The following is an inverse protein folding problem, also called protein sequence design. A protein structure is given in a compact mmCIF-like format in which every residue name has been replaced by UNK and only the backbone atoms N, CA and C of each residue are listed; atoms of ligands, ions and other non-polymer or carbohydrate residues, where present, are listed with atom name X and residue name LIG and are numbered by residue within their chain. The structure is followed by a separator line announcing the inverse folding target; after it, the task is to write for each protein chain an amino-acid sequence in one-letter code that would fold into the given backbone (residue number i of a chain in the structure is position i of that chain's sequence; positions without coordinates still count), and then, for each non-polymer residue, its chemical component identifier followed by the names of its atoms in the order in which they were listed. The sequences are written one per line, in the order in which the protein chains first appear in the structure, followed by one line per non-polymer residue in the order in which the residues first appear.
data_IF_911693524459
#
_entry.id   IF_911693524459
#
_cell.length_a   1.000
_cell.length_b   1.000
_cell.length_c   1.000
_cell.angle_alpha   90.00
_cell.angle_beta   90.00
_cell.angle_gamma   90.00
#
_symmetry.space_group_name_H-M   'P 1'
#
loop_
_entity.id
_entity.type
_entity.pdbx_description
1 polymer ?
#
# COMPACT_ATOMS: atom_id res chain seq x y z
N UNK A 1 25.60 12.36 47.14
CA UNK A 1 25.87 13.26 46.01
C UNK A 1 24.05 13.37 44.81
N UNK A 2 23.66 14.88 45.24
CA UNK A 2 22.59 14.92 44.35
C UNK A 2 22.31 15.36 42.97
N UNK A 3 23.14 13.99 42.76
CA UNK A 3 23.50 14.17 41.15
C UNK A 3 22.01 14.61 40.33
N UNK A 4 21.38 15.37 39.85
CA UNK A 4 20.62 15.99 39.68
C UNK A 4 20.43 15.52 37.97
N UNK A 5 19.38 13.98 37.96
CA UNK A 5 19.57 13.20 36.99
C UNK A 5 19.46 13.85 35.43
N UNK A 6 19.44 13.81 34.54
CA UNK A 6 19.23 13.97 32.94
C UNK A 6 17.65 13.79 33.32
N UNK A 7 16.44 14.47 33.15
CA UNK A 7 15.22 14.29 33.15
C UNK A 7 14.75 15.10 31.68
N UNK A 8 14.12 14.39 30.97
CA UNK A 8 14.08 15.26 29.72
C UNK A 8 12.13 15.18 29.89
N UNK A 9 12.00 16.10 29.80
CA UNK A 9 10.09 17.05 29.71
C UNK A 9 9.91 17.24 28.03
N UNK A 10 9.56 15.84 27.55
CA UNK A 10 9.70 16.07 26.04
C UNK A 10 7.97 16.91 26.10
N UNK A 11 8.39 17.86 25.00
CA UNK A 11 6.94 18.51 24.32
C UNK A 11 6.78 17.71 22.60
N UNK A 12 5.84 16.58 23.04
CA UNK A 12 5.77 16.24 21.09
C UNK A 12 4.95 16.80 20.26
N UNK A 13 4.55 18.42 20.27
CA UNK A 13 5.04 19.16 19.25
C UNK A 13 5.91 20.54 19.12
N UNK A 14 7.23 20.08 20.26
CA UNK A 14 8.56 21.32 19.84
C UNK A 14 8.99 21.37 18.62
N UNK A 15 8.72 20.29 18.24
CA UNK A 15 9.52 19.91 17.20
C UNK A 15 10.77 20.58 17.10
N UNK A 16 11.84 19.52 18.23
CA UNK A 16 12.88 20.26 18.20
C UNK A 16 14.03 19.86 17.17
N UNK A 17 14.96 20.81 16.97
CA UNK A 17 15.81 20.46 15.64
C UNK A 17 15.53 20.62 14.36
N UNK A 18 13.88 21.52 14.26
CA UNK A 18 13.48 21.81 12.97
C UNK A 18 14.05 22.71 12.42
N UNK A 19 15.13 24.24 12.99
CA UNK A 19 15.57 25.46 12.48
C UNK A 19 17.69 24.59 12.95
N UNK A 20 17.83 23.54 12.68
CA UNK A 20 18.85 23.29 13.13
C UNK A 20 19.76 23.26 14.86
N UNK A 21 18.99 24.08 15.39
CA UNK A 21 19.20 24.33 16.62
C UNK A 21 18.60 22.51 17.64
N UNK A 22 20.35 22.21 17.60
CA UNK A 22 20.74 21.00 18.16
C UNK A 22 20.17 20.96 19.73
N UNK A 23 20.03 22.43 20.14
CA UNK A 23 20.11 22.57 21.89
C UNK A 23 18.24 22.64 22.42
N UNK A 24 17.52 21.70 22.27
CA UNK A 24 16.32 21.63 22.42
C UNK A 24 16.02 22.28 24.12
N UNK A 25 15.23 22.94 24.69
CA UNK A 25 15.31 23.53 25.94
C UNK A 25 13.71 22.37 26.83
N UNK A 26 14.50 21.64 26.40
CA UNK A 26 12.99 20.03 26.84
C UNK A 26 13.55 19.53 27.98
N UNK A 27 14.68 20.30 28.45
CA UNK A 27 15.17 19.44 29.92
C UNK A 27 16.27 20.13 30.68
N UNK A 28 16.73 18.90 31.36
CA UNK A 28 17.84 19.67 32.03
C UNK A 28 19.48 18.55 31.64
N UNK A 29 20.33 19.29 31.26
CA UNK A 29 21.37 18.08 30.55
C UNK A 29 21.96 18.65 29.65
N UNK A 30 22.90 17.60 29.00
CA UNK A 30 23.31 17.02 27.31
C UNK A 30 22.84 16.55 26.60
N UNK A 31 21.31 17.20 26.57
CA UNK A 31 19.96 16.67 25.67
C UNK A 31 20.58 17.22 24.16
N UNK A 32 20.19 16.53 23.21
CA UNK A 32 20.43 16.89 21.91
C UNK A 32 19.21 16.95 21.10
N UNK A 33 18.72 17.88 20.19
CA UNK A 33 17.62 17.01 18.86
C UNK A 33 17.92 16.75 17.88
N UNK A 34 17.18 16.20 16.89
CA UNK A 34 17.90 16.24 15.33
C UNK A 34 16.58 15.62 14.70
N UNK A 35 16.33 16.63 13.66
CA UNK A 35 15.64 16.17 12.59
C UNK A 35 15.65 15.25 11.45
N UNK A 36 15.21 14.16 11.56
CA UNK A 36 15.39 12.86 10.53
C UNK A 36 14.25 12.78 9.19
N UNK A 37 14.19 13.73 8.40
CA UNK A 37 13.36 13.67 6.95
C UNK A 37 13.28 12.47 6.37
N UNK A 38 12.17 11.84 6.07
CA UNK A 38 11.92 10.71 5.43
C UNK A 38 12.02 9.47 6.26
N UNK A 39 11.99 9.56 7.42
CA UNK A 39 12.37 8.48 8.51
C UNK A 39 11.33 7.68 8.82
N UNK A 40 10.98 6.65 9.25
CA UNK A 40 12.14 5.71 8.31
C UNK A 40 12.00 5.58 6.93
N UNK A 41 10.56 5.95 6.81
CA UNK A 41 10.64 6.32 4.95
C UNK A 41 9.95 7.31 4.50
N UNK A 42 10.00 7.25 3.15
CA UNK A 42 9.57 9.11 2.71
C UNK A 42 8.45 9.21 3.30
N UNK A 43 8.08 10.24 3.47
CA UNK A 43 6.84 11.20 4.04
C UNK A 43 6.50 11.16 5.41
N UNK A 44 7.64 10.74 6.11
CA UNK A 44 7.24 10.48 7.43
C UNK A 44 9.11 11.25 7.73
N UNK A 45 8.91 12.25 9.13
CA UNK A 45 9.81 12.72 9.79
C UNK A 45 9.99 12.69 11.16
N UNK A 46 11.34 12.43 11.51
CA UNK A 46 11.51 11.92 13.03
C UNK A 46 11.68 12.73 13.99
N UNK A 47 11.53 13.48 14.58
CA UNK A 47 12.70 14.30 15.44
C UNK A 47 12.84 13.11 17.05
N UNK A 48 14.22 13.35 17.15
CA UNK A 48 14.92 12.63 17.89
C UNK A 48 15.53 13.27 18.78
N UNK A 49 15.21 12.45 20.27
CA UNK A 49 16.01 13.63 21.40
C UNK A 49 17.53 12.29 22.30
N UNK A 50 18.10 12.95 22.21
CA UNK A 50 19.04 11.70 22.96
C UNK A 50 20.38 12.73 23.66
N UNK A 51 21.27 11.86 24.53
CA UNK A 51 22.04 12.51 24.92
C UNK A 51 23.69 12.65 23.92
N UNK A 52 24.39 13.89 24.06
CA UNK A 52 25.23 14.18 23.42
C UNK A 52 26.41 13.45 22.97
N UNK A 53 26.80 12.35 24.28
CA UNK A 53 28.17 11.69 24.18
C UNK A 53 27.56 9.72 24.32
N UNK A 54 26.22 9.63 23.52
CA UNK A 54 25.49 8.59 23.94
C UNK A 54 26.11 7.02 23.63
N UNK A 55 27.16 6.85 23.96
CA UNK A 55 27.72 5.50 24.51
C UNK A 55 27.79 5.35 25.91
N UNK A 56 26.80 4.29 26.42
CA UNK A 56 26.39 3.75 27.74
C UNK A 56 25.81 4.86 28.80
N UNK A 57 25.42 5.39 28.03
CA UNK A 57 24.62 6.73 28.97
C UNK A 57 22.78 7.07 28.48
N UNK A 58 22.17 6.91 29.95
CA UNK A 58 20.49 6.82 29.70
C UNK A 58 20.48 8.28 30.63
N UNK A 59 19.21 8.52 30.49
CA UNK A 59 18.26 9.79 30.91
C UNK A 59 16.78 8.97 31.72
N UNK A 60 16.45 10.12 31.82
CA UNK A 60 15.04 9.53 32.52
C UNK A 60 13.63 10.50 31.75
N UNK A 61 13.03 9.88 30.97
CA UNK A 61 11.93 10.77 30.50
C UNK A 61 10.69 10.81 31.29
N UNK A 62 10.34 11.89 31.64
CA UNK A 62 9.16 12.38 32.30
C UNK A 62 8.11 11.75 31.96
N UNK A 63 7.45 10.74 32.83
CA UNK A 63 5.65 10.35 31.84
C UNK A 63 4.95 11.59 31.76
N UNK A 64 4.70 12.50 32.04
CA UNK A 64 3.73 13.66 31.79
C UNK A 64 4.82 14.16 30.83
N UNK A 65 4.03 14.91 29.65
CA UNK A 65 4.41 15.59 28.24
C UNK A 65 3.89 16.72 28.86
N UNK A 66 4.64 18.10 27.80
CA UNK A 66 4.49 19.23 28.26
C UNK A 66 3.05 19.50 27.49
N UNK A 67 2.68 18.59 26.64
CA UNK A 67 0.95 18.77 26.17
C UNK A 67 0.18 18.53 27.18
N UNK A 68 0.36 17.96 28.11
CA UNK A 68 -0.60 17.70 29.37
C UNK A 68 -0.78 16.28 29.10
N UNK A 69 -0.21 15.53 27.95
CA UNK A 69 -0.58 13.57 27.51
C UNK A 69 0.27 12.94 28.86
N UNK A 70 0.31 11.92 29.15
CA UNK A 70 0.99 10.86 29.70
C UNK A 70 1.23 9.82 29.08
N UNK A 71 2.54 9.30 29.25
CA UNK A 71 2.83 7.74 28.65
C UNK A 71 1.89 7.04 29.75
N UNK A 72 1.19 5.67 29.12
CA UNK A 72 0.49 4.96 29.87
C UNK A 72 1.20 3.56 29.42
N UNK A 73 1.79 2.56 30.13
CA UNK A 73 1.55 0.90 29.88
C UNK A 73 0.99 0.29 29.43
N UNK A 74 1.82 -1.43 29.29
CA UNK A 74 0.46 -2.35 29.44
C UNK A 74 -0.32 -2.63 30.87
N UNK A 75 -1.84 -2.59 30.62
CA UNK A 75 -2.55 -2.70 31.99
C UNK A 75 -2.84 -1.57 32.30
N UNK A 76 -2.36 0.16 31.64
CA UNK A 76 -3.34 0.66 32.47
C UNK A 76 -2.73 1.60 33.16
N UNK A 77 -1.58 1.08 33.95
CA UNK A 77 -1.00 1.69 35.24
C UNK A 77 0.17 2.68 34.24
N UNK A 78 -0.41 4.35 34.67
CA UNK A 78 0.76 4.95 34.63
C UNK A 78 1.96 5.08 35.41
N UNK A 79 3.00 4.88 34.57
CA UNK A 79 4.75 4.85 34.83
C UNK A 79 4.81 6.02 36.24
N UNK A 80 5.54 5.58 36.45
CA UNK A 80 6.89 6.67 37.15
C UNK A 80 7.76 7.38 36.14
N UNK A 81 8.28 8.04 36.03
CA UNK A 81 9.47 8.33 35.04
C UNK A 81 10.27 7.03 34.67
N UNK A 82 10.46 7.38 33.26
CA UNK A 82 10.58 6.09 32.28
C UNK A 82 12.22 6.32 32.26
N UNK A 83 13.20 5.50 33.64
CA UNK A 83 14.71 5.49 33.47
C UNK A 83 15.01 4.71 32.94
N UNK A 84 16.35 4.49 32.51
CA UNK A 84 16.93 3.67 31.28
C UNK A 84 16.90 4.07 30.28
N UNK A 85 16.55 5.36 29.37
CA UNK A 85 16.04 5.70 28.54
C UNK A 85 17.34 6.31 27.36
N UNK A 86 17.57 5.54 26.39
CA UNK A 86 19.01 6.32 25.59
C UNK A 86 18.55 7.29 24.39
N UNK A 87 17.40 6.87 23.53
CA UNK A 87 16.62 7.89 22.96
C UNK A 87 15.50 7.90 23.22
N UNK A 88 14.52 9.20 22.88
CA UNK A 88 13.21 9.41 22.10
C UNK A 88 12.97 9.61 20.88
N UNK A 89 12.15 9.30 20.02
CA UNK A 89 11.50 9.54 18.65
C UNK A 89 10.14 9.78 18.96
N UNK A 90 10.15 11.15 18.14
CA UNK A 90 8.22 11.35 17.80
C UNK A 90 8.20 11.11 16.25
N UNK A 91 7.81 11.01 15.50
CA UNK A 91 7.26 10.61 14.11
C UNK A 91 6.03 11.79 13.63
N UNK A 92 6.06 11.97 12.47
CA UNK A 92 4.80 12.83 12.11
C UNK A 92 4.76 12.42 11.06
N UNK A 93 3.83 12.51 10.00
CA UNK A 93 3.38 12.59 8.25
C UNK A 93 3.86 13.85 7.96
N UNK A 94 4.60 13.57 7.06
CA UNK A 94 4.68 15.12 6.60
C UNK A 94 3.90 16.30 5.72
N UNK A 95 2.57 15.56 5.61
CA UNK A 95 1.14 16.01 5.01
C UNK A 95 0.68 16.45 6.08
N UNK A 96 0.91 16.56 7.57
CA UNK A 96 0.44 17.26 8.92
C UNK A 96 1.26 17.13 9.76
N UNK A 97 2.43 17.55 9.42
CA UNK A 97 3.45 17.91 10.72
C UNK A 97 3.42 18.76 11.94
N UNK A 98 1.54 18.95 12.36
CA UNK A 98 1.51 19.83 13.38
C UNK A 98 0.70 18.73 14.16
N UNK A 99 0.55 17.49 13.92
CA UNK A 99 0.32 16.18 14.50
C UNK A 99 1.07 15.00 14.81
N UNK A 100 1.39 15.02 16.07
CA UNK A 100 2.69 13.41 16.43
C UNK A 100 2.05 12.61 16.07
N UNK A 101 2.03 11.28 15.46
CA UNK A 101 1.67 10.08 15.23
C UNK A 101 2.10 9.09 16.22
N UNK A 102 3.44 8.89 16.23
CA UNK A 102 3.89 7.92 17.05
C UNK A 102 4.96 8.34 18.14
N UNK A 103 5.45 7.99 19.30
CA UNK A 103 6.31 7.96 20.29
C UNK A 103 6.95 6.59 20.10
N UNK A 104 8.25 7.04 20.06
CA UNK A 104 9.34 5.60 19.90
C UNK A 104 10.02 5.98 21.20
N UNK A 105 10.17 5.25 22.45
CA UNK A 105 11.00 5.46 23.76
C UNK A 105 12.13 3.62 23.38
N UNK A 106 13.48 4.46 23.31
CA UNK A 106 14.68 3.18 22.53
C UNK A 106 15.35 3.51 24.36
N UNK A 107 15.51 2.00 25.08
CA UNK A 107 16.32 1.91 26.53
C UNK A 107 17.19 1.63 25.91
N UNK A 108 18.68 1.83 27.15
CA UNK A 108 19.84 1.21 27.14
C UNK A 108 20.30 -0.15 26.61
N UNK A 109 19.45 -1.06 26.99
CA UNK A 109 19.19 -2.10 26.66
C UNK A 109 18.96 -3.14 25.51
N UNK A 110 18.79 -2.17 24.29
CA UNK A 110 18.59 -2.52 23.01
C UNK A 110 16.61 -2.16 22.81
N UNK A 111 15.91 -2.78 23.61
CA UNK A 111 14.17 -2.88 23.78
C UNK A 111 13.98 -1.12 23.18
N UNK A 112 13.31 -1.44 22.38
CA UNK A 112 12.44 -0.66 21.89
C UNK A 112 10.49 -0.46 22.19
N UNK A 113 9.73 0.39 22.88
CA UNK A 113 8.82 0.41 22.83
C UNK A 113 7.81 1.84 21.91
N UNK A 114 6.92 1.53 21.39
CA UNK A 114 6.02 2.39 20.83
C UNK A 114 4.86 2.40 21.45
N UNK A 115 4.36 4.14 21.75
CA UNK A 115 3.23 4.66 22.19
C UNK A 115 2.20 5.57 20.83
N UNK A 116 1.04 5.21 21.06
CA UNK A 116 0.05 6.39 19.83
C UNK A 116 -0.62 6.76 20.77
N UNK A 117 -1.38 7.91 20.40
CA UNK A 117 -2.74 8.20 20.65
C UNK A 117 -3.97 7.37 20.50
N UNK A 118 -5.08 7.71 21.28
CA UNK A 118 -5.79 6.53 20.80
C UNK A 118 -6.73 7.53 19.76
N UNK A 119 -7.74 6.84 19.17
CA UNK A 119 -8.92 7.79 18.33
C UNK A 119 -9.46 8.64 18.74
N UNK A 120 -9.41 8.37 20.28
CA UNK A 120 -11.09 9.08 20.78
C UNK A 120 -10.54 10.69 21.42
N UNK A 121 -9.50 11.11 20.82
CA UNK A 121 -9.23 12.27 20.65
C UNK A 121 -8.35 12.53 22.56
N UNK A 122 -7.98 11.23 22.98
CA UNK A 122 -7.35 11.29 24.34
C UNK A 122 -5.63 11.27 24.53
N UNK A 123 -5.67 12.36 25.23
CA UNK A 123 -4.37 13.18 25.36
C UNK A 123 -3.10 12.18 25.39
N UNK A 124 -3.63 10.82 26.03
CA UNK A 124 -2.61 9.71 26.85
C UNK A 124 -1.64 9.26 25.34
N UNK A 125 -0.54 8.68 25.99
CA UNK A 125 -0.19 7.67 24.78
C UNK A 125 0.06 6.22 25.17
N UNK A 126 -0.69 5.47 24.54
CA UNK A 126 -0.98 4.10 24.77
C UNK A 126 0.19 3.80 24.64
N UNK A 127 0.74 2.58 25.28
CA UNK A 127 1.53 1.10 24.51
C UNK A 127 0.60 0.75 23.56
N UNK A 128 1.33 0.57 21.80
CA UNK A 128 0.69 0.07 20.99
C UNK A 128 1.68 -1.25 20.69
N UNK A 129 2.78 -1.29 20.63
CA UNK A 129 3.78 -2.65 20.50
C UNK A 129 5.38 -2.44 20.95
N UNK A 130 6.08 -3.77 20.86
CA UNK A 130 7.29 -3.53 21.07
C UNK A 130 7.82 -4.08 19.06
N UNK A 131 8.65 -3.22 18.78
CA UNK A 131 8.94 -3.83 17.68
C UNK A 131 10.44 -4.27 17.74
N UNK A 132 10.62 -5.33 16.83
CA UNK A 132 11.64 -6.38 16.32
C UNK A 132 12.08 -5.89 15.43
N UNK A 133 11.52 -4.83 14.28
CA UNK A 133 12.27 -4.32 12.75
C UNK A 133 11.87 -3.18 12.84
N UNK A 134 12.76 -2.64 11.43
CA UNK A 134 11.64 -1.06 11.12
C UNK A 134 10.53 -1.33 10.13
N UNK A 135 10.47 -2.41 9.57
CA UNK A 135 9.21 -3.31 8.97
C UNK A 135 7.83 -2.61 9.34
N UNK A 136 7.81 -3.55 10.67
CA UNK A 136 6.73 -2.94 11.61
C UNK A 136 6.51 -1.75 12.33
N UNK A 137 7.44 -1.02 12.46
CA UNK A 137 7.42 0.53 12.56
C UNK A 137 6.68 1.26 11.32
N UNK A 138 7.11 0.93 10.04
CA UNK A 138 6.02 1.13 8.58
C UNK A 138 5.34 0.98 8.39
N UNK A 139 4.39 -0.21 8.74
CA UNK A 139 3.18 -0.56 8.57
C UNK A 139 2.41 -0.06 9.39
N UNK A 140 2.86 0.46 10.85
CA UNK A 140 2.27 0.84 11.80
C UNK A 140 2.08 2.60 11.86
N UNK A 141 2.74 2.88 11.22
CA UNK A 141 2.87 4.33 10.74
C UNK A 141 1.77 4.86 9.24
N UNK A 142 1.75 3.98 8.71
CA UNK A 142 0.69 3.34 7.66
C UNK A 142 -0.74 3.41 8.35
N UNK A 143 -0.71 2.63 9.34
CA UNK A 143 -2.08 2.85 10.21
C UNK A 143 -2.50 3.56 10.63
N UNK A 144 -1.58 4.59 11.32
CA UNK A 144 -1.96 5.39 11.87
C UNK A 144 -2.01 6.96 11.17
N UNK A 145 -1.34 6.84 10.21
CA UNK A 145 -1.97 8.14 9.04
C UNK A 145 -3.16 7.55 8.36
N UNK A 146 -3.56 5.93 8.03
CA UNK A 146 -4.98 5.85 7.78
C UNK A 146 -6.11 6.43 8.89
N UNK A 147 -5.50 6.30 10.20
CA UNK A 147 -6.66 6.49 11.26
C UNK A 147 -6.58 7.62 11.70
N UNK A 148 -5.88 8.30 11.53
CA UNK A 148 -5.99 9.88 12.36
C UNK A 148 -6.11 11.24 11.33
N UNK A 149 -5.88 10.79 10.00
CA UNK A 149 -5.44 11.70 9.06
C UNK A 149 -6.29 11.20 7.51
N UNK A 150 -7.31 10.41 7.75
CA UNK A 150 -8.48 10.55 6.81
C UNK A 150 -7.42 9.58 5.27
N UNK A 151 -6.07 9.47 5.13
CA UNK A 151 -5.22 9.49 4.31
C UNK A 151 -5.38 7.49 3.84
N UNK A 152 -4.39 7.42 2.97
CA UNK A 152 -4.54 6.04 2.47
C UNK A 152 -3.31 5.58 2.11
N UNK A 153 -2.18 4.55 2.12
CA UNK A 153 -1.06 4.33 1.24
C UNK A 153 -1.83 3.39 0.53
N UNK A 154 -1.57 3.40 -1.35
CA UNK A 154 -1.55 2.12 -1.89
C UNK A 154 -0.49 1.21 -1.95
N UNK A 155 -0.67 0.22 -1.55
CA UNK A 155 -0.24 -1.03 -1.81
C UNK A 155 0.10 -2.02 -3.39
N UNK A 156 1.00 -1.71 -4.11
CA UNK A 156 0.82 -1.85 -5.10
C UNK A 156 1.59 -3.61 -5.72
N UNK A 157 1.95 -4.57 -4.90
CA UNK A 157 2.37 -5.25 -4.54
C UNK A 157 0.75 -6.38 -5.19
N UNK A 158 1.75 -7.11 -6.46
CA UNK A 158 0.74 -7.91 -7.06
C UNK A 158 -0.54 -8.97 -5.87
N UNK A 159 0.18 -9.57 -5.20
CA UNK A 159 -0.54 -10.83 -4.23
C UNK A 159 -1.43 -9.69 -3.41
N UNK A 160 -1.49 -8.74 -3.17
CA UNK A 160 -2.41 -7.96 -2.17
C UNK A 160 -3.82 -7.58 -3.54
N UNK A 161 -3.03 -7.69 -4.91
CA UNK A 161 -4.19 -6.85 -5.90
C UNK A 161 -4.98 -7.76 -6.43
N UNK A 162 -4.06 -9.52 -5.86
CA UNK A 162 -5.06 -10.72 -6.76
C UNK A 162 -6.38 -11.29 -5.40
N UNK A 163 -5.77 -10.88 -4.24
CA UNK A 163 -5.85 -12.05 -3.06
C UNK A 163 -7.80 -11.18 -2.66
N UNK A 164 -8.75 -11.46 -2.54
CA UNK A 164 -10.18 -11.03 -2.12
C UNK A 164 -10.20 -10.67 -0.64
N UNK A 165 -10.65 -9.53 -0.43
CA UNK A 165 -10.34 -8.62 0.79
C UNK A 165 -9.51 -8.30 1.46
N UNK A 166 -8.01 -7.32 0.76
CA UNK A 166 -7.76 -6.62 1.22
C UNK A 166 -8.12 -5.40 1.51
N UNK A 167 -8.59 -4.70 2.69
CA UNK A 167 -8.61 -3.22 2.90
C UNK A 167 -6.97 -2.45 3.44
N UNK A 168 -7.17 -1.83 1.84
CA UNK A 168 -6.12 -0.89 1.86
C UNK A 168 -5.84 0.22 3.26
N UNK A 169 -6.66 -0.16 4.11
CA UNK A 169 -6.53 0.98 5.60
C UNK A 169 -6.73 -0.51 6.53
N UNK A 170 -6.00 -0.18 7.63
CA UNK A 170 -6.56 -1.08 9.27
C UNK A 170 -7.22 -1.88 9.18
N UNK A 171 -6.75 -2.72 9.88
CA UNK A 171 -7.40 -3.86 11.30
C UNK A 171 -8.66 -3.33 11.66
N UNK A 172 -9.81 -2.93 10.96
CA UNK A 172 -11.21 -2.79 11.71
C UNK A 172 -12.19 -2.25 10.71
N UNK A 173 -13.39 -1.45 11.78
CA UNK A 173 -14.49 -1.01 10.83
C UNK A 173 -14.41 0.09 10.09
N UNK A 174 -13.11 0.20 9.39
CA UNK A 174 -12.82 2.12 8.76
C UNK A 174 -13.42 1.64 7.17
N UNK A 175 -14.18 1.34 6.78
CA UNK A 175 -14.51 1.00 5.63
C UNK A 175 -13.45 0.46 4.54
N UNK A 176 -14.03 0.65 3.48
CA UNK A 176 -12.61 0.11 2.60
C UNK A 176 -12.49 1.68 1.55
N UNK A 177 -11.00 1.74 1.53
CA UNK A 177 -10.43 3.27 1.53
C UNK A 177 -10.07 3.30 -0.28
N UNK A 178 -9.77 1.83 -0.48
CA UNK A 178 -9.48 2.21 -1.40
C UNK A 178 -9.93 0.35 -2.45
N UNK A 179 -10.48 0.71 -3.75
CA UNK A 179 -10.98 -0.64 -4.75
C UNK A 179 -9.98 -0.73 -5.39
N UNK A 180 -10.22 -2.18 -5.64
CA UNK A 180 -8.76 -2.71 -6.11
C UNK A 180 -9.44 -3.52 -7.74
N UNK A 181 -9.66 -3.41 -9.19
CA UNK A 181 -10.28 -3.83 -9.74
C UNK A 181 -9.01 -4.54 -11.02
N UNK A 182 -9.26 -5.76 -11.36
CA UNK A 182 -8.63 -6.03 -12.62
C UNK A 182 -9.12 -5.66 -13.57
N UNK A 183 -8.20 -5.40 -14.55
CA UNK A 183 -9.08 -5.16 -16.25
C UNK A 183 -8.07 -5.77 -16.87
N UNK A 184 -8.61 -6.19 -17.76
CA UNK A 184 -7.99 -6.27 -19.05
C UNK A 184 -7.80 -5.64 -20.53
N UNK A 185 -6.53 -5.88 -20.41
CA UNK A 185 -6.34 -4.64 -21.95
C UNK A 185 -5.98 -5.72 -23.18
N UNK A 186 -6.92 -5.86 -24.34
CA UNK A 186 -6.52 -6.62 -25.73
C UNK A 186 -7.11 -5.09 -26.63
N UNK A 187 -5.90 -5.83 -27.71
CA UNK A 187 -6.16 -4.97 -28.94
C UNK A 187 -7.35 -5.51 -29.56
N UNK A 188 -7.89 -4.49 -30.22
CA UNK A 188 -9.60 -5.68 -30.58
C UNK A 188 -9.60 -5.34 -32.37
N UNK A 189 -8.57 -6.20 -32.44
CA UNK A 189 -8.07 -6.72 -34.13
C UNK A 189 -8.52 -7.63 -34.01
N UNK A 190 -9.38 -8.45 -35.14
CA UNK A 190 -9.48 -9.92 -35.09
C UNK A 190 -8.30 -11.04 -35.02
N UNK A 191 -8.53 -11.93 -35.09
CA UNK A 191 -7.39 -12.37 -34.66
C UNK A 191 -6.63 -12.64 -33.54
N UNK A 192 -6.61 -11.21 -32.90
CA UNK A 192 -5.65 -11.29 -31.79
C UNK A 192 -6.08 -11.78 -30.29
N UNK A 193 -5.87 -12.78 -29.64
CA UNK A 193 -6.60 -13.08 -28.52
C UNK A 193 -6.15 -12.96 -27.09
N UNK A 194 -4.55 -11.99 -27.53
CA UNK A 194 -4.28 -11.83 -26.65
C UNK A 194 -4.22 -10.68 -25.30
N UNK A 195 -4.10 -10.97 -24.40
CA UNK A 195 -4.47 -9.74 -23.32
C UNK A 195 -3.73 -9.77 -22.26
N UNK A 196 -3.22 -8.98 -21.47
CA UNK A 196 -2.73 -8.61 -20.29
C UNK A 196 -3.37 -8.05 -19.59
N UNK A 197 -3.27 -7.97 -17.99
CA UNK A 197 -4.11 -7.34 -16.87
C UNK A 197 -3.26 -6.43 -16.29
N UNK A 198 -4.02 -5.32 -15.99
CA UNK A 198 -3.53 -4.78 -15.17
C UNK A 198 -4.26 -4.59 -13.62
N UNK A 199 -3.97 -3.98 -12.49
CA UNK A 199 -5.18 -3.72 -11.74
C UNK A 199 -5.27 -2.33 -11.07
N UNK A 200 -6.09 -1.38 -11.22
CA UNK A 200 -6.62 -0.42 -11.17
C UNK A 200 -7.01 -0.20 -9.54
N UNK A 201 -5.99 0.74 -8.82
CA UNK A 201 -6.39 0.86 -7.08
C UNK A 201 -7.39 2.42 -7.27
N UNK A 202 -7.79 2.69 -6.90
CA UNK A 202 -8.93 3.29 -7.27
C UNK A 202 -9.44 4.11 -5.32
N UNK A 203 -9.07 4.81 -4.87
CA UNK A 203 -9.23 5.60 -4.19
C UNK A 203 -10.85 6.48 -3.75
N UNK A 204 -11.71 5.54 -2.50
CA UNK A 204 -12.63 5.43 -2.61
C UNK A 204 -13.20 7.25 -1.85
N UNK A 205 -13.27 8.39 -2.89
CA UNK A 205 -13.53 9.42 -2.58
C UNK A 205 -15.04 9.75 -2.74
N UNK A 206 -15.96 8.51 -2.97
CA UNK A 206 -17.34 8.96 -2.89
C UNK A 206 -18.31 9.21 -1.74
N UNK A 207 -17.20 8.67 -0.36
CA UNK A 207 -18.15 9.00 0.80
C UNK A 207 -18.12 10.33 1.30
N UNK A 208 -17.34 11.23 0.35
CA UNK A 208 -17.40 13.37 0.26
C UNK A 208 -16.18 13.39 1.60
N UNK A 209 -15.51 12.36 2.08
CA UNK A 209 -14.35 12.78 3.44
C UNK A 209 -13.16 13.09 2.83
N UNK A 210 -13.10 13.78 1.80
CA UNK A 210 -11.50 14.09 0.67
C UNK A 210 -10.49 12.95 1.43
N UNK A 211 -10.62 11.73 1.32
CA UNK A 211 -9.64 11.23 1.60
C UNK A 211 -8.71 11.04 0.59
N UNK A 212 -6.96 11.73 1.53
CA UNK A 212 -5.81 11.73 0.87
C UNK A 212 -4.70 10.57 0.79
N UNK A 213 -4.19 10.83 -0.42
CA UNK A 213 -2.93 9.53 -0.54
C UNK A 213 -2.04 10.15 -0.02
N UNK A 214 -1.00 8.93 1.13
CA UNK A 214 -0.38 9.22 2.24
C UNK A 214 0.84 8.54 1.08
N UNK A 215 0.65 8.18 0.47
CA UNK A 215 2.08 6.82 -0.16
C UNK A 215 1.90 6.16 -0.90
N UNK A 216 2.57 5.52 -1.81
CA UNK A 216 2.67 4.11 -3.26
C UNK A 216 3.52 3.62 -2.86
N UNK A 217 3.35 2.38 -2.54
CA UNK A 217 4.31 1.29 -2.34
C UNK A 217 4.14 -0.35 -2.61
N UNK A 218 5.21 -1.00 -2.89
CA UNK A 218 5.07 -2.10 -2.93
C UNK A 218 6.12 -2.66 -2.40
N UNK A 219 6.37 -4.04 -2.45
CA UNK A 219 7.41 -5.55 -1.41
C UNK A 219 7.78 -5.89 -2.47
N UNK A 220 9.25 -6.56 -2.49
CA UNK A 220 9.90 -6.47 -3.79
C UNK A 220 9.70 -7.70 -3.23
N UNK A 221 9.17 -8.51 -4.74
CA UNK A 221 9.03 -9.83 -4.92
C UNK A 221 7.52 -10.39 -3.78
N UNK A 222 6.81 -9.39 -4.24
CA UNK A 222 5.43 -9.42 -3.12
C UNK A 222 4.98 -10.52 -1.77
N UNK A 223 6.70 -10.70 -1.38
CA UNK A 223 5.96 -10.93 0.28
C UNK A 223 6.23 -10.05 1.20
N UNK A 224 5.70 -9.95 2.15
CA UNK A 224 5.20 -8.45 2.56
C UNK A 224 6.64 -8.25 3.75
N UNK A 225 7.39 -9.92 4.04
CA UNK A 225 8.63 -9.74 4.97
C UNK A 225 10.21 -9.35 4.06
N UNK A 226 10.19 -8.75 3.12
CA UNK A 226 11.17 -8.15 2.36
C UNK A 226 10.89 -6.67 2.16
N UNK A 227 11.80 -6.07 1.52
CA UNK A 227 12.20 -4.99 1.36
C UNK A 227 10.86 -3.99 1.25
N UNK A 228 10.37 -3.15 1.65
CA UNK A 228 9.52 -2.10 1.23
C UNK A 228 9.66 -1.24 0.20
N UNK A 229 9.10 -0.87 -0.90
CA UNK A 229 9.65 0.22 -1.58
C UNK A 229 8.88 1.33 -1.83
N UNK A 230 8.66 2.61 -1.87
CA UNK A 230 8.12 3.71 -1.64
C UNK A 230 8.07 4.53 -2.92
N UNK A 231 7.20 4.29 -3.94
CA UNK A 231 7.35 4.49 -5.32
C UNK A 231 7.29 6.63 -5.05
N UNK A 232 8.15 7.34 -5.44
CA UNK A 232 8.48 8.75 -5.44
C UNK A 232 8.34 9.15 -6.71
N UNK A 233 7.27 10.09 -7.32
CA UNK A 233 6.89 10.70 -8.39
C UNK A 233 7.74 12.31 -8.95
N UNK A 234 9.76 12.40 -8.74
CA UNK A 234 10.05 13.60 -8.83
C UNK A 234 9.59 14.36 -7.71
N UNK A 235 9.20 13.93 -6.21
CA UNK A 235 9.62 15.01 -5.56
C UNK A 235 7.91 15.61 -5.24
N UNK A 236 7.25 15.30 -6.71
CA UNK A 236 5.10 16.13 -6.74
C UNK A 236 5.01 15.50 -5.56
N UNK A 237 3.79 16.31 -5.29
CA UNK A 237 2.60 16.06 -3.84
C UNK A 237 1.79 14.89 -4.81
N UNK A 238 1.33 13.69 -3.69
CA UNK A 238 0.23 12.66 -4.40
C UNK A 238 -1.02 13.08 -3.79
N UNK A 239 -0.85 14.10 -2.94
CA UNK A 239 -2.03 14.01 -2.00
C UNK A 239 -3.67 13.69 -2.80
N UNK A 240 -3.69 14.47 -4.00
CA UNK A 240 -5.07 14.50 -4.50
C UNK A 240 -5.21 13.16 -5.73
N UNK A 241 -3.87 11.89 -5.61
CA UNK A 241 -4.69 11.08 -6.79
C UNK A 241 -5.17 10.38 -6.36
N UNK A 242 -6.59 10.37 -7.33
CA UNK A 242 -7.87 9.32 -7.56
C UNK A 242 -7.50 8.14 -7.80
N UNK A 243 -6.54 7.66 -8.78
CA UNK A 243 -6.21 6.15 -8.88
C UNK A 243 -4.92 5.98 -9.56
N UNK A 244 -4.62 4.64 -9.49
CA UNK A 244 -3.11 4.77 -10.05
C UNK A 244 -3.31 2.36 -10.68
N UNK A 245 -3.30 2.88 -11.85
CA UNK A 245 -3.30 1.53 -12.86
C UNK A 245 -1.90 0.99 -12.64
N UNK A 246 -1.90 -0.05 -12.21
CA UNK A 246 -0.51 -1.23 -12.22
C UNK A 246 -0.50 -2.14 -12.79
N UNK A 247 0.60 -1.78 -13.94
CA UNK A 247 1.11 -3.64 -14.80
C UNK A 247 2.61 -4.22 -14.05
N UNK A 248 2.01 -5.22 -14.45
CA UNK A 248 3.30 -6.46 -14.08
C UNK A 248 3.89 -7.20 -15.21
N UNK A 249 4.98 -7.21 -15.30
CA UNK A 249 5.57 -8.21 -16.00
C UNK A 249 5.60 -9.69 -15.61
N UNK A 250 6.10 -10.09 -14.52
CA UNK A 250 6.14 -11.60 -13.62
C UNK A 250 4.99 -11.11 -12.33
N UNK A 251 5.25 -12.05 -11.44
CA UNK A 251 3.68 -12.44 -10.55
C UNK A 251 3.93 -11.62 -9.32
N UNK A 252 5.10 -10.25 -9.12
CA UNK A 252 5.35 -9.41 -7.86
C UNK A 252 5.21 -8.00 -8.17
N UNK A 253 6.26 -7.63 -9.00
CA UNK A 253 6.57 -6.05 -9.15
C UNK A 253 5.92 -5.37 -9.90
N UNK A 254 5.36 -4.00 -9.91
CA UNK A 254 4.92 -3.45 -10.59
C UNK A 254 6.45 -2.85 -11.44
N UNK A 255 5.89 -2.49 -12.36
CA UNK A 255 6.88 -2.41 -14.00
C UNK A 255 6.83 -0.59 -14.04
N UNK A 256 5.32 -0.49 -14.32
CA UNK A 256 4.72 0.15 -15.69
C UNK A 256 3.32 1.01 -14.36
N UNK A 257 3.53 2.30 -14.38
CA UNK A 257 1.91 2.42 -13.58
C UNK A 257 1.44 4.03 -14.56
N UNK A 258 0.21 4.13 -14.39
CA UNK A 258 -0.27 5.40 -14.81
C UNK A 258 -1.17 6.09 -13.54
N UNK A 259 -0.71 7.37 -13.15
CA UNK A 259 -1.55 8.16 -11.94
C UNK A 259 -2.25 8.89 -12.68
N UNK A 260 -3.75 8.88 -12.49
CA UNK A 260 -4.67 9.48 -12.32
C UNK A 260 -4.77 10.53 -11.48
N UNK A 261 -4.06 12.04 -11.66
CA UNK A 261 -4.41 12.97 -10.55
C UNK A 261 -5.43 14.23 -11.56
N UNK A 262 -6.48 14.50 -10.96
CA UNK A 262 -7.14 15.84 -11.45
C UNK A 262 -6.40 17.21 -11.62
N UNK A 263 -5.60 17.17 -10.33
CA UNK A 263 -4.84 18.19 -9.82
C UNK A 263 -3.45 18.53 -10.88
N UNK A 264 -2.66 19.30 -10.56
CA UNK A 264 -1.12 19.77 -11.34
C UNK A 264 -0.04 18.90 -10.87
N UNK A 265 0.37 18.25 -11.58
CA UNK A 265 1.63 17.88 -11.57
C UNK A 265 2.08 16.26 -11.36
N UNK A 266 1.80 15.17 -11.05
CA UNK A 266 1.64 14.21 -10.99
C UNK A 266 0.55 12.60 -11.90
N UNK A 267 -0.01 13.40 -12.57
CA UNK A 267 -0.74 12.95 -14.07
C UNK A 267 0.25 12.10 -14.76
N UNK A 268 -0.07 11.11 -15.24
CA UNK A 268 0.46 10.45 -16.32
C UNK A 268 1.10 8.97 -16.24
N UNK A 269 2.11 8.72 -16.83
CA UNK A 269 2.86 7.32 -16.87
C UNK A 269 4.05 7.50 -16.36
N UNK A 270 4.49 6.53 -15.78
CA UNK A 270 5.82 6.16 -15.32
C UNK A 270 5.95 4.74 -14.59
N UNK A 271 7.31 4.74 -15.27
CA UNK A 271 8.08 3.54 -14.96
C UNK A 271 9.01 3.29 -13.77
N UNK A 272 9.13 2.01 -13.40
CA UNK A 272 10.05 1.67 -12.45
C UNK A 272 11.70 2.29 -12.73
N UNK A 273 11.93 2.98 -12.08
CA UNK A 273 13.82 3.48 -12.62
C UNK A 273 14.47 2.53 -11.56
N UNK A 274 15.46 3.04 -11.02
CA UNK A 274 16.91 2.31 -10.53
C UNK A 274 16.09 2.35 -8.85
N UNK A 275 16.56 0.89 -8.64
CA UNK A 275 16.06 1.07 -6.56
C UNK A 275 17.58 1.35 -6.72
N UNK A 276 17.62 1.80 -5.25
CA UNK A 276 18.61 2.13 -4.29
C UNK A 276 18.66 1.09 -3.45
N UNK A 277 19.13 0.92 -2.13
CA UNK A 277 18.96 0.33 -0.96
C UNK A 277 18.19 0.78 0.00
N UNK A 278 17.87 2.16 -0.23
CA UNK A 278 17.08 2.57 0.84
C UNK A 278 15.89 2.31 0.71
N UNK A 279 15.39 1.64 -0.07
CA UNK A 279 13.68 1.59 -0.17
C UNK A 279 12.84 2.41 -0.79
N UNK A 280 13.31 3.53 -1.02
CA UNK A 280 12.39 4.38 -1.99
C UNK A 280 12.91 4.49 -3.44
N UNK A 281 12.26 4.67 -3.81
CA UNK A 281 12.30 4.39 -5.89
C UNK A 281 11.42 5.67 -6.26
N UNK A 282 12.47 6.41 -7.29
CA UNK A 282 12.39 7.34 -7.88
C UNK A 282 11.54 6.87 -9.33
N UNK A 283 10.57 7.10 -9.41
CA UNK A 283 10.20 5.96 -10.58
C UNK A 283 9.79 7.56 -12.17
N UNK A 284 10.22 7.14 -13.08
CA UNK A 284 10.59 8.13 -14.44
C UNK A 284 9.67 8.09 -15.19
N UNK A 285 9.00 9.47 -15.68
CA UNK A 285 8.07 10.15 -16.39
C UNK A 285 8.25 9.13 -17.75
N UNK A 286 7.37 8.53 -18.26
CA UNK A 286 7.01 8.06 -20.05
C UNK A 286 5.92 8.72 -20.22
N UNK A 287 6.77 9.97 -21.14
CA UNK A 287 5.78 10.67 -22.12
C UNK A 287 5.41 10.04 -23.36
N UNK A 288 5.88 9.27 -23.82
CA UNK A 288 5.52 9.09 -25.52
C UNK A 288 3.94 7.84 -25.02
N UNK A 289 3.84 7.90 -23.83
CA UNK A 289 2.43 7.16 -23.84
C UNK A 289 1.23 8.44 -23.22
N UNK A 290 1.84 9.57 -23.54
CA UNK A 290 0.96 10.79 -23.17
C UNK A 290 -0.58 10.31 -23.89
N UNK A 291 -0.40 10.03 -24.79
CA UNK A 291 -1.97 9.93 -25.66
C UNK A 291 -2.88 9.02 -24.78
N UNK A 292 -2.58 7.94 -24.18
CA UNK A 292 -2.62 6.92 -23.32
C UNK A 292 -3.17 7.41 -22.11
N UNK A 293 -4.63 7.52 -21.76
CA UNK A 293 -4.67 8.13 -20.58
C UNK A 293 -6.02 7.09 -19.88
N UNK A 294 -6.26 7.74 -18.35
CA UNK A 294 -7.65 6.33 -17.62
C UNK A 294 -8.41 6.29 -18.60
N UNK A 295 -9.09 7.08 -19.33
CA UNK A 295 -10.03 7.10 -19.81
C UNK A 295 -10.42 5.78 -21.10
N UNK A 296 -9.17 5.44 -21.88
CA UNK A 296 -8.61 4.72 -23.07
C UNK A 296 -8.98 3.32 -21.68
N UNK A 297 -7.92 3.49 -20.92
CA UNK A 297 -7.65 2.28 -20.15
C UNK A 297 -9.14 1.68 -19.22
N UNK A 298 -10.37 2.58 -18.95
CA UNK A 298 -11.35 2.18 -18.21
C UNK A 298 -12.11 1.84 -19.55
N UNK A 299 -12.75 2.35 -20.45
CA UNK A 299 -13.25 2.15 -21.39
C UNK A 299 -12.84 1.23 -22.43
N UNK A 300 -11.85 0.65 -22.23
CA UNK A 300 -10.91 -0.21 -23.00
C UNK A 300 -11.11 -0.23 -24.61
N UNK A 301 -10.42 0.97 -24.98
CA UNK A 301 -10.73 1.54 -26.29
C UNK A 301 -9.43 1.84 -26.88
N UNK A 302 -8.31 1.44 -26.68
CA UNK A 302 -7.01 1.30 -27.08
C UNK A 302 -7.08 1.32 -28.41
N UNK A 303 -6.86 1.71 -29.29
CA UNK A 303 -6.42 1.50 -31.14
C UNK A 303 -5.14 0.58 -30.80
N UNK A 304 -4.93 0.07 -32.06
CA UNK A 304 -3.77 -0.41 -32.67
C UNK A 304 -2.62 -0.19 -32.35
N UNK A 305 -2.28 0.99 -32.19
CA UNK A 305 -1.29 2.06 -32.26
C UNK A 305 -0.75 2.04 -31.02
N UNK A 306 -1.64 2.38 -29.97
CA UNK A 306 -1.79 3.00 -28.73
C UNK A 306 -1.26 1.55 -27.87
N UNK A 307 -2.15 0.55 -28.55
CA UNK A 307 -1.81 -0.86 -27.68
C UNK A 307 -0.59 -1.25 -28.05
N UNK A 308 0.39 -0.82 -29.06
CA UNK A 308 1.83 -1.13 -29.18
C UNK A 308 2.74 -0.33 -28.86
N UNK A 309 2.18 0.84 -28.65
CA UNK A 309 3.31 1.34 -27.53
C UNK A 309 2.96 1.46 -26.32
N UNK A 310 1.97 1.36 -25.58
CA UNK A 310 1.95 0.36 -24.32
C UNK A 310 2.58 -1.06 -24.00
N UNK A 311 2.45 -1.30 -24.79
CA UNK A 311 3.60 -2.84 -25.13
C UNK A 311 4.74 -2.37 -25.02
N UNK A 312 5.56 -1.49 -25.99
CA UNK A 312 6.80 -1.58 -26.00
C UNK A 312 6.87 -0.61 -24.94
N UNK A 313 6.30 0.14 -24.70
CA UNK A 313 6.88 0.26 -22.81
C UNK A 313 6.82 -0.88 -21.63
N UNK A 314 6.09 -1.77 -21.96
CA UNK A 314 6.26 -3.29 -20.97
C UNK A 314 7.50 -3.97 -21.70
N UNK A 315 7.58 -4.20 -22.83
CA UNK A 315 8.41 -4.61 -23.14
C UNK A 315 10.19 -4.37 -22.67
N UNK A 316 10.27 -2.48 -22.57
CA UNK A 316 11.42 -1.68 -22.40
C UNK A 316 11.63 -1.76 -20.91
N UNK A 317 10.22 -2.31 -19.88
CA UNK A 317 10.08 -2.36 -18.33
C UNK A 317 10.98 -4.13 -18.62
N UNK A 318 10.88 -4.68 -19.03
CA UNK A 318 11.66 -6.17 -18.70
C UNK A 318 10.20 -7.13 -19.25
N UNK A 319 8.81 -6.89 -19.92
CA UNK A 319 8.06 -7.66 -20.24
C UNK A 319 7.99 -8.29 -21.10
N UNK A 320 9.27 -9.34 -21.82
CA UNK A 320 9.32 -9.96 -22.95
C UNK A 320 8.42 -10.41 -23.51
N UNK A 321 7.60 -11.18 -22.39
CA UNK A 321 6.14 -12.28 -23.18
C UNK A 321 5.12 -11.87 -23.63
N UNK A 322 5.19 -10.47 -23.52
CA UNK A 322 3.80 -9.15 -24.48
C UNK A 322 4.16 -9.30 -25.68
N UNK A 323 3.16 -9.13 -26.49
CA UNK A 323 3.72 -9.19 -27.94
C UNK A 323 2.75 -7.88 -28.44
N UNK A 324 3.14 -7.53 -29.75
CA UNK A 324 2.27 -6.79 -30.25
C UNK A 324 1.31 -7.20 -31.31
N UNK A 325 0.45 -5.95 -31.17
CA UNK A 325 -0.77 -6.19 -32.15
C UNK A 325 0.01 -6.64 -33.69
N UNK A 326 -0.48 -7.66 -34.11
CA UNK A 326 -0.23 -8.34 -35.53
C UNK A 326 -0.60 -6.69 -36.39
N UNK A 327 0.28 -6.38 -37.79
CA UNK A 327 -0.41 -5.40 -38.52
C UNK A 327 -1.49 -5.90 -38.84
N UNK A 328 -2.31 -5.12 -39.75
CA UNK A 328 -3.66 -5.38 -41.08
C UNK A 328 -2.76 -5.85 -41.74
N UNK A 329 -3.33 -7.36 -42.03
CA UNK A 329 -3.23 -8.22 -43.16
C UNK A 329 -3.21 -6.78 -43.90
N UNK A 330 -2.70 -6.66 -45.22
CA UNK A 330 -3.10 -6.08 -46.55
C UNK A 330 -4.24 -6.78 -46.57
N UNK A 331 -4.96 -6.11 -47.11
CA UNK A 331 -6.09 -6.82 -47.77
C UNK A 331 -5.45 -7.98 -49.48
N UNK A 332 -5.99 -8.85 -49.30
CA UNK A 332 -4.86 -9.72 -50.37
C UNK A 332 -5.34 -9.08 -51.94
N UNK A 333 -4.48 -8.45 -52.16
CA UNK A 333 -5.10 -7.96 -53.64
C UNK A 333 -5.50 -9.21 -54.39
N UNK A 334 -6.91 -9.13 -54.51
CA UNK A 334 -7.42 -10.16 -55.25
C UNK A 334 -7.22 -9.81 -56.33
N UNK A 335 -6.27 -10.60 -56.91
CA UNK A 335 -5.88 -10.75 -58.67
C UNK A 335 -6.54 -11.52 -59.10
N UNK A 336 -8.03 -10.62 -59.81
CA UNK A 336 -8.84 -10.90 -61.18
C UNK A 336 -8.39 -11.91 -61.93
N UNK A 337 -8.18 -13.22 -61.86
CA UNK A 337 -8.02 -14.23 -63.14
C UNK A 337 -9.81 -14.46 -63.15
N UNK A 338 -9.57 -13.45 -64.43
CA UNK A 338 -11.21 -13.51 -65.26
C UNK A 338 -10.77 -15.08 -65.77
N UNK A 339 -11.35 -16.42 -65.29
CA UNK A 339 -11.74 -17.49 -65.50
C UNK A 339 -13.11 -17.56 -65.05
N UNK A 340 -13.95 -17.26 -66.54
CA UNK A 340 -15.32 -17.93 -66.88
C UNK A 340 -15.62 -19.11 -66.52
N UNK A 341 -16.88 -19.19 -65.60
CA UNK A 341 -17.52 -20.54 -65.79
C UNK A 341 -18.60 -20.64 -66.42
N UNK A 342 -18.47 -21.84 -67.66
CA UNK A 342 -19.66 -22.00 -68.60
C UNK A 342 -21.04 -22.16 -67.29
N UNK A 343 -22.43 -22.30 -68.13
CA UNK A 343 -23.12 -22.16 -67.53
C UNK A 343 -23.88 -23.11 -67.48
N UNK A 344 -24.72 -23.73 -66.06
CA UNK A 344 -25.32 -24.77 -65.68
C UNK A 344 -26.60 -25.43 -66.33
N UNK A 345 -26.43 -26.94 -66.48
CA UNK A 345 -27.51 -27.91 -66.82
C UNK A 345 -28.69 -27.61 -65.28
N UNK A 346 -30.00 -27.93 -65.55
CA UNK A 346 -31.04 -28.28 -64.67
C UNK A 346 -30.91 -29.85 -64.02
N UNK A 347 -31.12 -29.98 -62.54
CA UNK A 347 -31.20 -31.41 -62.02
C UNK A 347 -31.84 -30.47 -60.56
N UNK A 348 -33.44 -31.63 -60.80
CA UNK A 348 -34.13 -32.26 -59.79
C UNK A 348 -34.22 -31.25 -58.02
N UNK A 349 -35.33 -31.00 -57.74
CA UNK A 349 -35.25 -30.58 -56.72
C UNK A 349 -35.95 -31.99 -55.50
N UNK A 350 -35.30 -31.83 -54.65
CA UNK A 350 -35.39 -33.06 -53.61
C UNK A 350 -35.83 -32.08 -52.04
N UNK A 351 -37.11 -32.53 -51.48
CA UNK A 351 -37.71 -32.19 -50.05
C UNK A 351 -36.70 -32.79 -49.13
N UNK A 352 -36.46 -32.01 -48.20
CA UNK A 352 -35.65 -32.22 -46.93
C UNK A 352 -36.85 -31.55 -45.84
N UNK A 353 -37.20 -32.65 -44.87
CA UNK A 353 -37.93 -32.58 -44.06
C UNK A 353 -37.20 -31.98 -42.85
N UNK A 354 -38.01 -31.26 -42.02
CA UNK A 354 -37.52 -30.31 -40.94
C UNK A 354 -38.39 -30.55 -39.38
N UNK A 355 -38.04 -32.26 -38.64
CA UNK A 355 -38.58 -32.04 -37.77
C UNK A 355 -38.05 -31.72 -36.34
N UNK A 356 -38.73 -31.74 -35.16
CA UNK A 356 -38.80 -31.00 -34.22
C UNK A 356 -38.57 -32.23 -33.55
N UNK A 357 -37.82 -32.17 -32.14
CA UNK A 357 -38.01 -32.43 -30.84
C UNK A 357 -37.30 -32.35 -29.47
N UNK A 358 -38.17 -31.65 -28.91
CA UNK A 358 -37.71 -31.91 -27.80
C UNK A 358 -37.50 -32.67 -26.62
N UNK A 359 -36.02 -33.16 -25.92
CA UNK A 359 -35.79 -33.63 -25.18
C UNK A 359 -35.65 -33.41 -23.92
N UNK A 360 -36.74 -33.29 -22.72
CA UNK A 360 -36.69 -32.75 -21.27
C UNK A 360 -35.65 -34.57 -21.04
N UNK A 361 -34.33 -33.85 -19.92
CA UNK A 361 -33.41 -35.19 -19.35
C UNK A 361 -33.50 -34.75 -18.24
N UNK A 362 -33.98 -35.28 -17.30
CA UNK A 362 -33.97 -35.96 -15.67
C UNK A 362 -32.88 -36.41 -15.47
N UNK A 363 -31.28 -35.73 -14.32
CA UNK A 363 -30.56 -36.68 -13.70
C UNK A 363 -30.31 -36.50 -12.75
N UNK A 364 -30.95 -37.71 -12.18
CA UNK A 364 -31.11 -38.47 -10.92
C UNK A 364 -30.00 -37.71 -9.38
N UNK A 365 -30.58 -37.48 -8.37
CA UNK A 365 -29.83 -36.90 -6.80
C UNK A 365 -29.28 -37.89 -7.00
N UNK A 366 -27.57 -38.12 -6.61
CA UNK A 366 -27.26 -38.98 -5.44
C UNK A 366 -27.54 -38.66 -3.89
N UNK A 367 -27.41 -39.78 -3.31
CA UNK A 367 -27.66 -40.06 -1.93
C UNK A 367 -26.29 -39.52 -1.01
N UNK A 368 -26.77 -38.90 -0.26
CA UNK A 368 -25.73 -39.09 1.15
C UNK A 368 -26.24 -38.80 2.36
N UNK A 369 -27.26 -39.40 3.33
CA UNK A 369 -27.72 -38.70 3.98
C UNK A 369 -27.27 -38.80 5.53
N UNK A 370 -27.55 -38.25 6.53
CA UNK A 370 -27.26 -38.71 7.88
C UNK A 370 -26.33 -37.35 8.74
N UNK A 371 -26.69 -36.45 9.48
CA UNK A 371 -27.18 -36.19 10.74
C UNK A 371 -26.02 -35.50 11.59
N UNK A 372 -26.47 -34.58 12.57
CA UNK A 372 -25.98 -34.51 13.50
C UNK A 372 -25.80 -32.73 14.12
N UNK A 373 -27.28 -32.38 14.41
CA UNK A 373 -27.25 -31.13 15.17
C UNK A 373 -26.22 -31.20 16.43
N UNK A 374 -25.32 -29.77 16.24
CA UNK A 374 -24.84 -29.71 17.76
C UNK A 374 -24.48 -28.45 17.62
N UNK A 375 -24.94 -27.32 18.29
CA UNK A 375 -24.02 -25.96 19.04
C UNK A 375 -23.85 -24.69 18.46
N UNK A 376 -24.63 -24.21 18.43
CA UNK A 376 -24.48 -22.21 18.14
C UNK A 376 -24.23 -22.01 19.63
N UNK A 377 -22.89 -22.17 19.52
CA UNK A 377 -22.45 -21.27 20.82
C UNK A 377 -20.75 -21.46 20.65
N UNK A 378 -20.11 -21.14 19.39
CA UNK A 378 -18.79 -21.51 19.30
C UNK A 378 -17.93 -20.31 18.68
N UNK A 379 -18.47 -19.02 18.58
CA UNK A 379 -17.99 -18.00 17.78
C UNK A 379 -17.10 -16.85 18.99
N UNK A 380 -17.75 -16.65 20.10
CA UNK A 380 -17.81 -15.63 20.94
C UNK A 380 -16.61 -16.18 21.90
N UNK A 381 -16.30 -17.44 22.22
CA UNK A 381 -15.13 -18.05 23.16
C UNK A 381 -14.21 -17.76 22.03
N UNK A 382 -13.66 -17.89 21.16
CA UNK A 382 -11.96 -17.62 20.07
C UNK A 382 -11.49 -16.74 19.95
N UNK A 383 -12.29 -15.32 20.88
CA UNK A 383 -11.83 -14.19 20.40
C UNK A 383 -10.78 -14.10 22.05
N UNK A 384 -11.12 -15.07 22.89
CA UNK A 384 -10.72 -15.02 24.68
C UNK A 384 -9.55 -15.41 24.97
N UNK A 385 -9.01 -16.62 23.89
CA UNK A 385 -8.11 -17.62 24.22
C UNK A 385 -6.38 -16.79 23.39
N UNK A 386 -6.58 -16.27 22.26
CA UNK A 386 -5.50 -15.53 22.11
C UNK A 386 -5.03 -14.15 23.05
N UNK A 387 -5.57 -13.35 23.82
CA UNK A 387 -4.76 -12.95 24.66
C UNK A 387 -4.48 -13.57 25.96
N UNK A 388 -3.96 -14.81 26.03
CA UNK A 388 -3.09 -15.44 26.97
C UNK A 388 -2.64 -16.62 26.89
N UNK A 389 -1.01 -16.48 26.28
CA UNK A 389 0.11 -16.95 26.88
C UNK A 389 1.13 -16.83 26.40
N UNK A 390 1.71 -16.01 27.43
CA UNK A 390 3.32 -16.04 26.97
C UNK A 390 4.17 -17.18 27.41
N UNK A 391 4.94 -17.61 26.54
CA UNK A 391 5.79 -18.94 27.02
C UNK A 391 6.88 -18.27 27.71
N UNK A 392 7.09 -17.86 28.44
CA UNK A 392 8.33 -17.72 29.37
C UNK A 392 8.11 -17.15 30.60
N UNK A 393 8.42 -18.32 31.45
CA UNK A 393 8.72 -18.06 33.08
C UNK A 393 9.40 -19.54 33.50
N UNK A 394 10.72 -19.23 33.32
CA UNK A 394 11.62 -19.99 33.91
C UNK A 394 11.70 -19.72 35.79
N UNK A 395 11.05 -20.38 36.35
CA UNK A 395 11.29 -20.64 37.84
C UNK A 395 12.41 -20.66 38.08
N UNK A 396 13.68 -20.41 38.98
CA UNK A 396 14.94 -20.65 39.90
C UNK A 396 15.15 -22.07 39.57
#
# INVERSE_FOLDING_TARGET
MNGGGNILHLNVYGRCGENGDRQCKCGSGNLIAEKKPNTPVTGFTCYTHGLRNGYGNTFTLNNKLQDGGKIIEVRGLVREPISGVKKVSVYYWDQAETKPLLLEVKYGGGTTIYYAKDNNGGSNWNFIFQSQSSKELEEKLDELVCLHHNAVTINLSKGLSTGGQHNYCCSGNHGQKVSVTPVKVSCNKQGHQRHFKYYKHEVNTSSGTGIKLAAIKYYVGGNSLKNRNNITLSGQSISDVKSVYAFYCSENDPVLIYVDSPGQGVNGWYKKGNSDSSGNEEWTKVPDLREITHRNLDAGTLNHEQYNQLVGALIEAGCTSYKECPAPTAPLSTSSDDSTPASPAPGTAEKFVFEYATGLGVIVSSVFGGSGLTGFLGYKGYKLLKNSRDPWVRQI
#
